data_IF_174660246032
#
_entry.id   IF_174660246032
#
_cell.length_a   1.000
_cell.length_b   1.000
_cell.length_c   1.000
_cell.angle_alpha   90.00
_cell.angle_beta   90.00
_cell.angle_gamma   90.00
#
_symmetry.space_group_name_H-M   'P 1'
#
loop_
_entity.id
_entity.type
_entity.pdbx_description
1 polymer ?
#
# COMPACT_ATOMS: atom_id res chain seq x y z
N UNK A 1 3.67 22.74 14.37
CA UNK A 1 4.31 22.22 13.54
C UNK A 1 3.35 22.82 11.91
N UNK A 2 4.15 23.23 11.01
CA UNK A 2 3.27 23.63 9.95
C UNK A 2 2.74 22.45 9.20
N UNK A 3 1.07 22.34 8.07
CA UNK A 3 0.31 21.67 7.49
C UNK A 3 1.28 20.66 7.16
N UNK A 4 2.44 21.44 5.55
CA UNK A 4 3.02 21.46 4.89
C UNK A 4 3.92 19.91 5.45
N UNK A 5 4.63 20.30 6.30
CA UNK A 5 5.47 18.99 7.11
C UNK A 5 4.62 17.97 7.21
N UNK A 6 3.39 17.98 8.11
CA UNK A 6 2.38 17.10 8.55
C UNK A 6 2.29 16.28 6.62
N UNK A 7 2.10 16.74 5.87
CA UNK A 7 1.66 15.92 4.43
C UNK A 7 2.98 15.47 4.40
N UNK A 8 3.90 16.00 4.23
CA UNK A 8 5.37 15.36 3.76
C UNK A 8 5.54 14.14 4.81
N UNK A 9 5.49 14.52 5.88
CA UNK A 9 5.80 13.37 6.82
C UNK A 9 4.75 11.81 6.08
N UNK A 10 3.21 12.27 5.91
CA UNK A 10 2.50 11.18 5.75
C UNK A 10 2.70 10.49 4.43
N UNK A 11 3.16 11.34 3.25
CA UNK A 11 3.78 11.01 2.01
C UNK A 11 5.00 10.42 2.16
N UNK A 12 5.93 10.15 2.93
CA UNK A 12 7.03 9.22 3.48
C UNK A 12 6.35 7.98 4.14
N UNK A 13 5.70 7.96 5.15
CA UNK A 13 4.98 6.95 5.80
C UNK A 13 4.44 5.76 4.58
N UNK A 14 3.14 7.14 3.79
CA UNK A 14 2.80 5.62 2.83
C UNK A 14 3.90 5.16 2.01
N UNK A 15 4.55 5.73 1.71
CA UNK A 15 5.84 5.54 0.44
C UNK A 15 6.63 4.08 0.96
N UNK A 16 7.00 3.96 2.44
CA UNK A 16 7.31 3.47 3.70
C UNK A 16 6.50 2.01 3.60
N UNK A 17 5.11 2.37 3.86
CA UNK A 17 4.33 1.38 3.48
C UNK A 17 4.52 0.22 2.60
N UNK A 18 4.46 1.18 1.14
CA UNK A 18 4.37 0.27 0.00
C UNK A 18 5.68 0.01 -0.15
N UNK A 19 6.89 0.54 0.06
CA UNK A 19 8.24 -0.49 0.10
C UNK A 19 8.47 -1.74 0.54
N UNK A 20 7.62 -1.60 2.05
CA UNK A 20 7.53 -2.50 2.74
C UNK A 20 6.50 -3.83 2.21
N UNK A 21 5.74 -3.17 1.63
CA UNK A 21 4.83 -3.97 1.07
C UNK A 21 4.78 -4.70 0.04
N UNK A 22 6.04 -4.25 -1.11
CA UNK A 22 6.59 -4.93 -2.12
C UNK A 22 8.21 -5.44 -1.42
N UNK A 23 8.61 -5.35 -0.79
CA UNK A 23 10.42 -5.68 -0.67
C UNK A 23 9.72 -6.77 0.81
N UNK A 24 8.99 -6.26 1.56
CA UNK A 24 9.16 -6.94 3.20
C UNK A 24 8.74 -8.91 3.20
N UNK A 25 8.69 -9.42 2.19
CA UNK A 25 9.25 -10.88 1.82
C UNK A 25 10.75 -10.93 1.76
N UNK A 26 11.37 -9.78 1.75
CA UNK A 26 12.76 -10.07 1.62
C UNK A 26 13.32 -10.26 3.46
N UNK A 27 12.47 -10.12 4.10
CA UNK A 27 13.05 -10.23 5.35
C UNK A 27 13.41 -11.43 5.96
N UNK A 28 14.58 -11.39 7.15
CA UNK A 28 15.11 -12.90 7.96
C UNK A 28 13.88 -13.53 8.04
N UNK A 29 14.13 -14.95 7.93
CA UNK A 29 12.98 -15.95 8.03
C UNK A 29 12.00 -15.67 9.37
N UNK A 30 12.81 -15.09 10.44
CA UNK A 30 11.93 -15.29 11.67
C UNK A 30 11.24 -13.68 12.07
N UNK A 31 11.47 -12.72 11.17
CA UNK A 31 10.19 -11.76 10.60
C UNK A 31 9.29 -11.98 10.00
N UNK A 32 9.13 -12.83 8.76
CA UNK A 32 8.55 -13.46 7.64
C UNK A 32 7.01 -13.10 8.03
N UNK A 33 6.76 -13.50 9.85
CA UNK A 33 5.56 -13.79 10.17
C UNK A 33 5.24 -12.27 10.37
N UNK A 34 5.52 -11.28 10.38
CA UNK A 34 5.28 -9.87 10.79
C UNK A 34 4.72 -8.93 9.41
N UNK A 35 5.32 -9.61 8.03
CA UNK A 35 5.09 -9.23 6.84
C UNK A 35 3.66 -10.00 6.58
N UNK A 36 3.47 -11.24 6.86
CA UNK A 36 2.44 -12.12 6.53
C UNK A 36 1.01 -11.53 7.27
N UNK A 37 1.15 -11.01 8.61
CA UNK A 37 0.35 -11.07 9.13
C UNK A 37 -0.43 -9.13 8.90
N UNK A 38 0.76 -8.46 8.76
CA UNK A 38 1.04 -7.15 8.00
C UNK A 38 -0.07 -6.77 6.65
N UNK A 39 0.06 -7.88 5.69
CA UNK A 39 -0.25 -7.29 4.37
C UNK A 39 -1.89 -7.84 4.53
N UNK A 40 -2.47 -8.69 5.16
CA UNK A 40 -3.97 -9.05 5.09
C UNK A 40 -4.73 -8.09 5.89
N UNK A 41 -3.77 -7.45 7.12
CA UNK A 41 -4.59 -5.87 7.62
C UNK A 41 -4.69 -5.49 7.01
N UNK A 42 -3.69 -4.88 6.42
CA UNK A 42 -3.79 -3.18 5.70
C UNK A 42 -4.66 -3.48 4.45
N UNK A 43 -5.43 -4.55 3.18
CA UNK A 43 -5.88 -4.87 2.59
C UNK A 43 -7.36 -4.86 3.55
N UNK A 44 -7.42 -5.19 4.55
CA UNK A 44 -8.81 -5.07 5.46
C UNK A 44 -9.20 -3.66 5.79
N UNK A 45 -7.95 -3.28 5.92
CA UNK A 45 -8.05 -1.59 5.90
C UNK A 45 -8.54 -1.28 5.14
N UNK A 46 -7.57 -0.97 4.04
CA UNK A 46 -8.63 -0.47 2.49
C UNK A 46 -10.25 -1.19 2.00
N UNK A 47 -9.96 -1.86 2.39
CA UNK A 47 -12.11 -2.77 1.83
C UNK A 47 -12.82 -2.20 3.03
N UNK A 48 -12.25 -2.11 4.25
CA UNK A 48 -13.25 -1.63 5.42
C UNK A 48 -13.07 0.56 5.17
N UNK A 49 -11.91 1.01 4.50
CA UNK A 49 -12.49 2.36 3.78
C UNK A 49 -12.73 2.59 2.91
N UNK A 50 -13.58 1.83 1.85
CA UNK A 50 -13.81 1.86 0.20
C UNK A 50 -12.53 1.99 -0.72
N UNK A 51 -11.75 1.59 -0.43
CA UNK A 51 -10.78 1.08 -1.10
C UNK A 51 -9.69 2.13 -1.20
N UNK A 52 -9.74 2.59 -0.07
CA UNK A 52 -8.51 3.76 0.25
C UNK A 52 -7.67 3.54 1.10
N UNK A 53 -6.28 3.79 1.59
CA UNK A 53 -5.14 4.08 2.96
C UNK A 53 -5.83 4.97 3.36
N UNK A 54 -5.69 5.04 5.27
CA UNK A 54 -6.26 5.44 6.04
C UNK A 54 -4.95 7.00 5.65
N UNK A 55 -3.96 6.43 5.51
CA UNK A 55 -2.74 7.72 5.05
C UNK A 55 -3.35 8.74 3.97
N UNK A 56 -4.07 8.52 2.88
CA UNK A 56 -4.44 8.96 2.32
C UNK A 56 -5.54 10.38 2.65
N UNK A 57 -6.55 9.37 3.19
CA UNK A 57 -7.82 10.08 4.14
C UNK A 57 -7.33 11.08 4.89
N UNK A 58 -6.42 10.63 5.68
CA UNK A 58 -5.50 11.96 6.18
C UNK A 58 -4.50 13.12 5.74
N UNK A 59 -4.58 12.61 4.85
CA UNK A 59 -3.68 13.83 3.89
C UNK A 59 -4.96 14.52 2.90
N UNK A 60 -5.98 14.24 3.09
CA UNK A 60 -7.15 14.90 2.23
C UNK A 60 -7.54 15.21 3.29
N UNK A 61 -7.95 14.74 4.24
CA UNK A 61 -8.27 15.72 5.83
C UNK A 61 -7.49 16.66 5.77
N UNK A 62 -6.12 17.18 5.67
CA UNK A 62 -5.70 17.96 6.39
C UNK A 62 -4.98 19.18 4.95
N UNK A 63 -5.12 18.76 3.89
CA UNK A 63 -5.40 19.51 2.83
C UNK A 63 -6.88 20.08 2.58
N UNK A 64 -7.62 19.86 3.07
CA UNK A 64 -8.90 20.31 3.40
C UNK A 64 -9.51 19.79 1.87
N UNK A 65 -9.33 19.01 1.24
CA UNK A 65 -9.36 17.98 0.05
C UNK A 65 -11.11 16.97 0.40
N UNK A 66 -11.82 17.15 1.67
CA UNK A 66 -12.53 16.33 2.04
C UNK A 66 -13.87 16.17 0.73
N UNK A 67 -14.16 17.39 0.03
CA UNK A 67 -15.32 17.28 -0.97
C UNK A 67 -15.19 16.04 -2.52
N UNK A 68 -14.27 15.28 -2.29
CA UNK A 68 -14.02 14.29 -3.62
C UNK A 68 -14.67 12.81 -3.17
N UNK A 69 -15.28 12.60 -3.78
CA UNK A 69 -15.98 10.90 -3.44
C UNK A 69 -14.92 10.10 -3.42
N UNK A 70 -14.69 9.06 -1.87
CA UNK A 70 -13.65 8.04 -1.74
C UNK A 70 -13.36 7.30 -2.77
N UNK A 71 -14.51 7.20 -4.07
CA UNK A 71 -14.72 6.39 -5.22
C UNK A 71 -13.49 6.91 -6.10
N UNK A 72 -13.49 8.55 -6.49
CA UNK A 72 -12.42 9.29 -6.91
C UNK A 72 -11.06 8.81 -5.83
N UNK A 73 -11.09 8.83 -5.05
CA UNK A 73 -9.96 8.65 -4.21
C UNK A 73 -9.13 7.09 -4.28
N UNK A 74 -9.65 6.66 -4.90
CA UNK A 74 -9.20 4.65 -4.98
C UNK A 74 -7.97 5.19 -5.76
N UNK A 75 -7.09 4.37 -5.34
CA UNK A 75 -5.84 4.54 -5.54
C UNK A 75 -4.62 5.31 -5.87
N UNK A 76 -5.47 6.62 -5.70
CA UNK A 76 -4.97 7.85 -6.11
C UNK A 76 -3.37 8.26 -5.49
N UNK A 77 -2.31 7.19 -4.45
CA UNK A 77 -1.59 7.65 -4.70
C UNK A 77 -1.01 6.94 -5.38
N UNK A 78 -1.32 5.53 -6.11
CA UNK A 78 -0.68 4.87 -6.81
C UNK A 78 -0.55 5.43 -8.48
N UNK A 79 -1.84 5.74 -8.37
CA UNK A 79 -2.56 6.73 -9.85
C UNK A 79 -0.83 7.93 -9.96
N UNK A 80 -0.90 8.79 -9.00
CA UNK A 80 -0.03 9.65 -8.66
C UNK A 80 1.61 9.28 -9.12
N UNK A 81 2.08 8.22 -8.40
CA UNK A 81 3.29 7.04 -9.01
C UNK A 81 3.69 7.41 -9.73
N UNK A 82 2.34 6.37 -10.90
CA UNK A 82 2.43 6.25 -12.59
C UNK A 82 2.52 7.76 -13.04
N UNK A 83 1.46 8.42 -12.86
CA UNK A 83 2.03 9.60 -13.68
C UNK A 83 2.93 10.32 -13.33
N UNK A 84 4.00 10.36 -12.34
CA UNK A 84 5.26 11.07 -12.19
C UNK A 84 6.38 10.15 -12.72
N UNK A 85 6.30 8.70 -12.65
CA UNK A 85 7.22 7.68 -13.15
C UNK A 85 7.04 7.50 -14.47
N UNK A 86 5.84 7.34 -15.16
CA UNK A 86 5.34 6.74 -16.32
C UNK A 86 5.18 8.06 -17.47
N UNK A 87 4.21 9.18 -16.87
CA UNK A 87 3.79 9.94 -17.64
C UNK A 87 2.28 9.20 -18.04
N UNK A 88 1.76 8.17 -17.80
CA UNK A 88 0.42 8.01 -17.76
C UNK A 88 0.02 7.74 -16.42
N UNK A 89 -1.92 7.49 -16.67
CA UNK A 89 -2.88 7.13 -15.53
C UNK A 89 -3.24 5.91 -16.44
N UNK A 90 -3.17 4.42 -16.10
CA UNK A 90 -3.66 3.49 -15.76
C UNK A 90 -5.05 3.55 -15.49
N UNK A 91 -6.10 2.77 -16.35
CA UNK A 91 -7.50 2.75 -16.00
C UNK A 91 -7.64 2.37 -14.62
N UNK A 92 -8.65 2.60 -14.23
CA UNK A 92 -8.84 2.23 -12.93
C UNK A 92 -8.94 0.80 -12.13
N UNK A 93 -9.99 0.37 -13.24
CA UNK A 93 -9.72 -1.62 -12.82
C UNK A 93 -8.69 -2.15 -13.14
N UNK A 94 -7.70 -1.86 -14.45
CA UNK A 94 -6.16 -2.26 -14.97
C UNK A 94 -5.64 -1.91 -13.24
N UNK A 95 -5.54 -0.99 -13.17
CA UNK A 95 -4.62 -0.38 -11.51
C UNK A 95 -4.89 -1.03 -10.85
N UNK A 96 -6.63 -1.28 -10.62
CA UNK A 96 -6.84 -1.89 -9.68
C UNK A 96 -6.15 -3.56 -9.11
N UNK A 97 -6.50 -4.41 -10.74
CA UNK A 97 -5.92 -5.50 -10.65
C UNK A 97 -4.41 -5.62 -10.28
N UNK A 98 -3.73 -4.89 -11.26
CA UNK A 98 -2.49 -4.75 -11.01
C UNK A 98 -1.88 -5.06 -9.31
N UNK A 99 -2.46 -3.67 -8.99
CA UNK A 99 -2.41 -3.50 -7.37
C UNK A 99 -2.57 -5.14 -6.48
N UNK A 100 -3.56 -5.39 -6.49
CA UNK A 100 -3.76 -6.56 -5.79
C UNK A 100 -3.05 -7.93 -6.71
N UNK A 101 -3.12 -8.12 -7.59
CA UNK A 101 -1.65 -9.40 -7.96
C UNK A 101 -0.70 -8.79 -7.71
N UNK A 102 -0.01 -7.81 -7.43
CA UNK A 102 1.65 -7.42 -7.03
C UNK A 102 1.55 -7.88 -6.16
N UNK A 103 0.74 -7.40 -4.55
CA UNK A 103 0.33 -7.75 -3.00
C UNK A 103 0.52 -9.07 -2.99
N UNK A 104 -0.40 -10.17 -3.81
CA UNK A 104 -0.89 -11.26 -3.31
C UNK A 104 0.44 -12.23 -4.21
N UNK A 105 1.33 -11.51 -5.13
CA UNK A 105 2.46 -12.41 -5.43
C UNK A 105 3.34 -12.20 -4.45
N UNK A 106 3.50 -11.09 -4.26
CA UNK A 106 4.83 -10.75 -2.93
C UNK A 106 4.69 -11.00 -1.59
N UNK A 107 3.21 -11.56 -1.57
CA UNK A 107 2.67 -12.17 0.01
C UNK A 107 2.89 -13.49 -0.14
N UNK A 108 2.41 -14.17 -1.48
CA UNK A 108 2.31 -15.47 -1.67
C UNK A 108 4.20 -16.03 -1.88
N UNK A 109 5.29 -15.46 -2.49
CA UNK A 109 6.55 -15.48 -2.09
C UNK A 109 7.10 -15.52 -0.56
N UNK A 110 6.48 -14.56 -0.09
CA UNK A 110 6.78 -14.41 1.44
C UNK A 110 6.32 -15.78 2.44
N UNK A 111 5.02 -16.12 2.18
CA UNK A 111 4.40 -17.39 2.90
C UNK A 111 5.43 -18.50 2.27
N UNK A 112 5.59 -18.77 0.83
CA UNK A 112 6.49 -19.90 0.83
C UNK A 112 7.80 -19.75 1.28
N UNK A 113 8.32 -18.93 1.62
CA UNK A 113 9.93 -18.90 2.40
C UNK A 113 9.23 -18.81 3.67
N UNK A 114 8.22 -18.66 4.61
CA UNK A 114 8.13 -18.74 5.47
C UNK A 114 8.21 -20.19 5.95
N UNK A 115 7.08 -20.92 4.82
CA UNK A 115 6.64 -22.31 5.18
C UNK A 115 7.72 -23.41 4.93
N UNK A 116 9.07 -23.12 4.42
CA UNK A 116 10.34 -23.29 4.12
C UNK A 116 10.81 -23.47 5.36
N UNK A 117 10.92 -22.48 5.83
CA UNK A 117 11.58 -22.27 7.17
C UNK A 117 10.89 -22.81 8.15
N UNK A 118 9.92 -22.86 8.64
CA UNK A 118 9.19 -23.63 9.45
C UNK A 118 9.27 -24.78 9.52
N UNK A 119 9.27 -25.73 8.41
CA UNK A 119 9.38 -27.14 8.13
C UNK A 119 10.66 -27.80 7.77
N UNK A 120 11.22 -26.86 8.03
CA UNK A 120 13.29 -26.87 7.83
C UNK A 120 13.64 -27.55 6.44
N UNK A 121 13.18 -27.07 5.41
CA UNK A 121 13.30 -27.89 3.69
C UNK A 121 14.65 -26.64 3.43
#
# INVERSE_FOLDING_TARGET
>A
MDKKIIVFLLKILHTSVLIFTLTGWLLPNKLLLIYLVWIPLMVIQWQLNQGTCILTNLENYLLNETHKKKSEQQGQFVKSLFLNLCGFVPADNFLKYLIYFTIFSCWSIGGYRFYLYYYGY
#
